data_IF_533691648696
#
_entry.id   IF_533691648696
#
_cell.length_a   1.000
_cell.length_b   1.000
_cell.length_c   1.000
_cell.angle_alpha   90.00
_cell.angle_beta   90.00
_cell.angle_gamma   90.00
#
_symmetry.space_group_name_H-M   'P 1'
#
loop_
_entity.id
_entity.type
_entity.pdbx_description
1 polymer ?
#
# COMPACT_ATOMS: atom_id res chain seq x y z
N UNK A 1 2.79 0.59 -23.13
CA UNK A 1 2.23 -0.09 -21.54
C UNK A 1 2.17 1.34 -20.77
N UNK A 2 0.49 1.75 -20.30
CA UNK A 2 0.75 3.21 -19.81
C UNK A 2 1.31 3.16 -18.24
N UNK A 3 2.48 3.77 -18.07
CA UNK A 3 3.14 3.64 -16.67
C UNK A 3 2.48 4.17 -15.39
N UNK A 4 1.94 2.91 -15.00
CA UNK A 4 1.78 3.76 -13.47
C UNK A 4 2.01 4.53 -12.48
N UNK A 5 2.04 6.04 -11.66
CA UNK A 5 2.43 6.43 -10.98
C UNK A 5 3.13 5.82 -9.63
N UNK A 6 2.74 4.37 -9.76
CA UNK A 6 3.76 3.92 -8.59
C UNK A 6 4.36 2.81 -8.91
N UNK A 7 4.60 2.35 -10.46
CA UNK A 7 5.64 1.82 -11.47
C UNK A 7 7.13 2.93 -10.71
N UNK A 8 6.42 4.05 -11.48
CA UNK A 8 7.72 5.18 -11.60
C UNK A 8 7.97 5.57 -10.66
N UNK A 9 7.50 5.58 -9.04
CA UNK A 9 8.21 5.54 -8.06
C UNK A 9 9.04 4.30 -7.64
N UNK A 10 8.40 3.28 -7.95
CA UNK A 10 9.30 1.66 -7.60
C UNK A 10 10.85 1.84 -8.93
N UNK A 11 10.45 2.07 -9.78
CA UNK A 11 11.40 2.35 -10.83
C UNK A 11 12.49 3.27 -10.19
N UNK A 12 11.81 4.84 -9.99
CA UNK A 12 13.04 6.04 -9.57
C UNK A 12 13.40 5.32 -8.27
N UNK A 13 12.80 4.85 -7.40
CA UNK A 13 13.59 4.14 -5.69
C UNK A 13 14.72 3.41 -5.66
N UNK A 14 14.63 2.57 -7.19
CA UNK A 14 15.46 1.59 -7.41
C UNK A 14 16.81 2.18 -8.27
N UNK A 15 16.59 3.39 -9.00
CA UNK A 15 17.72 4.11 -10.02
C UNK A 15 18.28 5.06 -9.41
N UNK A 16 17.80 5.37 -8.61
CA UNK A 16 18.19 7.32 -7.83
C UNK A 16 17.75 6.96 -6.43
N UNK A 17 18.79 6.06 -5.45
CA UNK A 17 18.31 5.70 -3.85
C UNK A 17 18.52 6.82 -2.87
N UNK A 18 18.96 7.90 -3.85
CA UNK A 18 19.24 9.36 -2.90
C UNK A 18 18.52 10.35 -2.88
N UNK A 19 17.66 9.76 -4.05
CA UNK A 19 16.81 10.75 -4.81
C UNK A 19 14.79 10.61 -3.01
N UNK A 20 14.81 11.92 -2.77
CA UNK A 20 13.98 12.21 -1.38
C UNK A 20 12.79 12.45 -2.07
N UNK A 21 11.67 11.65 -2.16
CA UNK A 21 10.36 12.02 -3.18
C UNK A 21 9.62 12.83 -1.44
N UNK A 22 9.55 14.07 -1.94
CA UNK A 22 9.02 15.50 -1.03
C UNK A 22 7.28 14.75 -1.17
N UNK A 23 6.21 14.38 -2.03
CA UNK A 23 5.17 13.93 -1.71
C UNK A 23 4.96 12.58 -2.50
N UNK A 24 4.15 11.41 -1.94
CA UNK A 24 3.47 10.67 -2.09
C UNK A 24 2.31 10.06 -2.23
N UNK A 25 1.51 11.38 -1.17
CA UNK A 25 -0.02 11.48 -1.03
C UNK A 25 -0.73 11.41 -2.23
N UNK A 26 -0.48 12.04 -3.45
CA UNK A 26 -1.67 11.95 -4.28
C UNK A 26 -1.67 10.43 -4.98
N UNK A 27 -0.55 9.64 -4.44
CA UNK A 27 -0.60 8.54 -4.98
C UNK A 27 -1.51 6.99 -4.09
N UNK A 28 -1.36 7.90 -3.07
CA UNK A 28 -2.18 6.96 -1.97
C UNK A 28 -3.91 6.96 -1.97
N UNK A 29 -4.68 6.41 -2.57
CA UNK A 29 -5.92 6.20 -3.27
C UNK A 29 -6.48 4.93 -2.04
N UNK A 30 -7.79 4.84 -2.33
CA UNK A 30 -8.33 3.70 -1.38
C UNK A 30 -8.37 2.15 -2.38
N UNK A 31 -8.08 2.73 -3.99
CA UNK A 31 -8.30 1.61 -5.00
C UNK A 31 -6.86 0.54 -4.56
N UNK A 32 -5.84 1.63 -4.42
CA UNK A 32 -4.16 1.34 -3.58
C UNK A 32 -3.97 0.09 -2.70
N UNK A 33 -4.82 1.22 -1.73
CA UNK A 33 -4.78 0.39 -0.74
C UNK A 33 -5.78 -0.67 -0.70
N UNK A 34 -6.78 -0.92 -1.14
CA UNK A 34 -7.32 -2.17 -1.24
C UNK A 34 -6.40 -3.16 -2.20
N UNK A 35 -5.73 -3.02 -3.35
CA UNK A 35 -5.20 -4.17 -3.83
C UNK A 35 -3.68 -4.46 -2.78
N UNK A 36 -3.30 -3.36 -2.24
CA UNK A 36 -2.23 -3.37 -0.90
C UNK A 36 -2.63 -4.88 -0.19
N UNK A 37 -3.93 -4.12 0.70
CA UNK A 37 -4.69 -5.23 1.34
C UNK A 37 -4.28 -6.92 0.83
N UNK A 38 -5.07 -6.90 -0.41
CA UNK A 38 -5.25 -8.29 -1.14
C UNK A 38 -3.78 -8.73 -1.23
N UNK A 39 -2.67 -8.22 -1.55
CA UNK A 39 -1.27 -8.90 -1.28
C UNK A 39 -0.50 -9.15 -0.53
N UNK A 40 -1.43 -8.55 0.81
CA UNK A 40 -0.86 -9.01 2.22
C UNK A 40 -0.73 -10.48 2.90
N UNK A 41 0.33 -11.22 3.29
CA UNK A 41 0.41 -12.30 3.75
C UNK A 41 -0.89 -12.54 5.00
N UNK A 42 -1.90 -13.37 4.63
CA UNK A 42 -3.25 -13.39 5.55
C UNK A 42 -2.53 -14.22 7.06
N UNK A 43 -1.27 -14.53 6.67
CA UNK A 43 -0.54 -15.19 8.12
C UNK A 43 0.60 -14.29 8.78
N UNK A 44 0.56 -13.12 8.65
CA UNK A 44 0.90 -12.36 9.41
C UNK A 44 0.48 -11.89 10.35
N UNK A 45 1.38 -11.67 11.90
CA UNK A 45 0.88 -11.55 13.16
C UNK A 45 0.29 -10.55 13.12
N UNK A 46 -1.44 -10.34 14.30
CA UNK A 46 -1.96 -9.50 14.46
C UNK A 46 -1.31 -8.47 14.77
N UNK A 47 -2.31 -7.11 14.47
CA UNK A 47 -1.90 -5.80 15.20
C UNK A 47 -1.48 -5.68 16.71
N UNK A 48 -0.88 -3.96 16.74
CA UNK A 48 -0.82 -4.43 18.39
C UNK A 48 -2.33 -3.84 19.12
N UNK A 49 -2.99 -3.54 18.36
CA UNK A 49 -4.69 -3.65 19.09
C UNK A 49 -5.58 -5.18 18.68
N UNK A 50 -4.32 -5.93 18.33
CA UNK A 50 -5.19 -7.16 18.27
C UNK A 50 -5.51 -7.63 17.08
N UNK A 51 -6.25 -6.66 15.90
CA UNK A 51 -6.96 -6.77 15.18
C UNK A 51 -6.04 -7.84 13.72
N UNK A 52 -6.37 -8.74 13.45
CA UNK A 52 -5.97 -9.82 12.38
C UNK A 52 -6.09 -9.08 10.76
N UNK A 53 -5.85 -9.13 10.09
CA UNK A 53 -6.05 -9.31 8.41
C UNK A 53 -7.49 -9.62 8.09
N UNK A 54 -7.71 -10.76 8.49
CA UNK A 54 -9.53 -11.47 8.72
C UNK A 54 -10.45 -10.36 8.79
N UNK A 55 -9.96 -9.87 10.29
CA UNK A 55 -10.44 -8.86 10.98
C UNK A 55 -10.93 -7.77 10.27
N UNK A 56 -9.68 -7.38 9.80
CA UNK A 56 -9.51 -5.66 9.07
C UNK A 56 -11.04 -5.85 8.22
N UNK A 57 -10.53 -6.90 7.08
CA UNK A 57 -11.36 -7.32 6.30
C UNK A 57 -12.64 -7.05 6.24
N UNK A 58 -13.25 -7.55 6.99
CA UNK A 58 -14.61 -7.41 7.46
C UNK A 58 -15.19 -5.83 6.71
N UNK A 59 -14.86 -5.14 7.34
CA UNK A 59 -15.52 -3.57 7.07
C UNK A 59 -14.04 -2.86 6.31
N UNK A 60 -13.39 -3.59 5.53
CA UNK A 60 -12.32 -2.87 4.66
C UNK A 60 -12.81 -1.55 3.82
N UNK A 61 -14.11 -1.53 3.52
CA UNK A 61 -14.39 -0.15 2.82
C UNK A 61 -14.59 0.79 3.75
N UNK A 62 -14.72 1.11 4.79
CA UNK A 62 -15.30 1.68 5.93
C UNK A 62 -13.78 2.28 6.59
N UNK A 63 -12.40 1.31 6.72
CA UNK A 63 -11.43 1.43 7.17
C UNK A 63 -10.58 2.05 6.64
N UNK A 64 -10.98 1.71 5.21
CA UNK A 64 -9.82 2.76 3.96
C UNK A 64 -10.58 4.35 3.87
#
# INVERSE_FOLDING_TARGET
>A
MMETKLERISQLSSEQPELVFTSVGHLINKEMLKRCHEQMDGKKAAGIDGITKEDYEKNLEENL
#
